data_IF_911931356522
#
_entry.id   IF_911931356522
#
_cell.length_a   1.000
_cell.length_b   1.000
_cell.length_c   1.000
_cell.angle_alpha   90.00
_cell.angle_beta   90.00
_cell.angle_gamma   90.00
#
_symmetry.space_group_name_H-M   'P 1'
#
loop_
_entity.id
_entity.type
_entity.pdbx_description
1 polymer ?
#
# COMPACT_ATOMS: atom_id res chain seq x y z
N UNK A 1 2.67 17.73 -20.12
CA UNK A 1 2.69 17.00 -19.40
C UNK A 1 2.51 17.60 -17.67
N UNK A 2 1.37 17.60 -17.45
CA UNK A 2 1.49 18.48 -15.88
C UNK A 2 2.55 17.17 -14.73
N UNK A 3 3.58 17.62 -14.04
CA UNK A 3 3.84 16.86 -13.33
C UNK A 3 3.06 17.53 -11.92
N UNK A 4 2.13 16.05 -11.38
CA UNK A 4 1.21 16.78 -10.25
C UNK A 4 2.06 16.21 -9.35
N UNK A 5 2.25 17.03 -8.34
CA UNK A 5 2.99 17.10 -6.70
C UNK A 5 2.68 15.56 -6.22
N UNK A 6 2.89 14.74 -5.48
CA UNK A 6 2.57 13.35 -5.08
C UNK A 6 2.32 13.99 -3.71
N UNK A 7 2.23 14.87 -3.50
CA UNK A 7 0.91 15.34 -1.88
C UNK A 7 -0.44 15.64 -2.41
N UNK A 8 -0.69 16.01 -3.64
CA UNK A 8 -1.92 16.05 -4.15
C UNK A 8 -2.55 14.96 -4.71
N UNK A 9 -1.40 14.14 -5.44
CA UNK A 9 -1.66 12.43 -5.61
C UNK A 9 -2.58 11.80 -4.95
N UNK A 10 -2.25 12.06 -3.63
CA UNK A 10 -2.19 11.17 -2.10
C UNK A 10 -3.42 11.72 -1.97
N UNK A 11 -3.39 12.97 -1.71
CA UNK A 11 -4.61 13.67 -1.20
C UNK A 11 -6.22 13.63 -1.99
N UNK A 12 -6.20 13.18 -3.18
CA UNK A 12 -6.45 12.85 -4.03
C UNK A 12 -7.39 11.21 -3.77
N UNK A 13 -6.37 10.51 -4.14
CA UNK A 13 -6.64 9.21 -3.98
C UNK A 13 -7.45 8.97 -2.84
N UNK A 14 -6.98 9.62 -1.39
CA UNK A 14 -7.56 9.27 -0.28
C UNK A 14 -9.10 9.70 -0.63
N UNK A 15 -9.23 10.85 -0.92
CA UNK A 15 -11.07 11.30 -1.23
C UNK A 15 -11.71 10.74 -1.58
N UNK A 16 -11.40 10.08 -2.97
CA UNK A 16 -11.56 9.46 -4.10
C UNK A 16 -11.88 7.46 -2.84
N UNK A 17 -11.34 7.21 -2.32
CA UNK A 17 -11.05 5.87 -1.61
C UNK A 17 -12.41 6.54 -0.48
N UNK A 18 -12.14 7.64 0.18
CA UNK A 18 -13.53 7.80 1.60
C UNK A 18 -15.00 7.45 0.43
N UNK A 19 -14.96 8.49 -0.39
CA UNK A 19 -16.39 8.02 -1.70
C UNK A 19 -16.45 7.32 -1.77
N UNK A 20 -15.82 6.35 -2.16
CA UNK A 20 -15.66 4.49 -2.87
C UNK A 20 -16.66 3.80 -1.34
N UNK A 21 -15.96 4.32 0.06
CA UNK A 21 -16.09 3.40 0.84
C UNK A 21 -17.58 3.96 1.24
N UNK A 22 -18.00 5.30 1.78
CA UNK A 22 -18.69 5.06 1.45
C UNK A 22 -20.22 5.35 0.89
N UNK A 23 -19.70 5.01 -0.66
CA UNK A 23 -20.95 4.92 -1.26
C UNK A 23 -21.42 3.51 -1.15
N UNK A 24 -20.08 2.66 -1.40
CA UNK A 24 -20.29 0.98 -0.91
C UNK A 24 -21.16 0.66 0.48
N UNK A 25 -20.75 1.49 1.34
CA UNK A 25 -21.48 0.75 2.89
C UNK A 25 -22.95 1.27 2.52
N UNK A 26 -23.21 2.66 2.00
CA UNK A 26 -24.74 3.24 1.64
C UNK A 26 -24.96 1.96 0.53
N UNK A 27 -24.76 1.53 -0.12
CA UNK A 27 -25.22 0.87 -1.87
C UNK A 27 -25.42 -0.65 -0.82
N UNK A 28 -24.59 -1.11 -0.30
CA UNK A 28 -24.74 -2.53 0.50
C UNK A 28 -25.49 -2.37 1.77
N UNK A 29 -25.69 -1.34 2.63
CA UNK A 29 -26.65 -1.12 3.70
C UNK A 29 -28.14 -1.52 3.05
N UNK A 30 -28.54 -0.15 1.75
CA UNK A 30 -29.46 0.07 1.04
C UNK A 30 -29.97 -1.62 0.50
N UNK A 31 -29.19 -2.19 -0.26
CA UNK A 31 -29.42 -3.34 -0.94
C UNK A 31 -30.29 -4.30 -0.24
N UNK A 32 -29.09 -4.27 1.23
CA UNK A 32 -29.45 -5.59 2.12
C UNK A 32 -30.57 -5.47 2.78
N UNK A 33 -30.78 -4.51 3.66
CA UNK A 33 -32.32 -3.49 3.70
C UNK A 33 -33.63 -3.59 3.23
N UNK A 34 -33.34 -3.57 1.55
CA UNK A 34 -34.44 -3.33 0.59
C UNK A 34 -34.39 -4.41 -0.20
N UNK A 35 -33.99 -5.69 0.02
CA UNK A 35 -33.61 -6.88 -0.68
C UNK A 35 -34.82 -7.61 -0.16
N UNK A 36 -35.41 -8.05 -1.22
CA UNK A 36 -36.88 -8.68 -1.18
C UNK A 36 -36.21 -10.29 -1.89
N UNK A 37 -36.80 -11.27 -1.13
CA UNK A 37 -36.44 -12.94 -2.27
C UNK A 37 -38.05 -12.95 -3.08
N UNK A 38 -37.58 -13.15 -4.46
CA UNK A 38 -38.72 -13.69 -5.32
C UNK A 38 -38.29 -14.93 -5.87
N UNK A 39 -39.65 -15.71 -6.68
CA UNK A 39 -39.00 -16.83 -7.74
C UNK A 39 -39.06 -16.28 -9.01
N UNK A 40 -37.30 -16.64 -9.17
CA UNK A 40 -37.37 -16.72 -10.77
C UNK A 40 -37.97 -17.72 -11.58
N UNK A 41 -38.51 -17.94 -12.49
CA UNK A 41 -38.10 -18.95 -13.51
C UNK A 41 -37.14 -19.12 -14.27
N UNK A 42 -36.65 -20.36 -15.29
CA UNK A 42 -35.18 -20.45 -16.13
C UNK A 42 -36.21 -20.82 -17.33
N UNK A 43 -35.39 -19.88 -18.23
CA UNK A 43 -35.69 -19.92 -19.42
C UNK A 43 -34.72 -19.94 -20.69
N UNK A 44 -34.67 -20.93 -21.81
CA UNK A 44 -33.57 -20.25 -22.97
C UNK A 44 -32.09 -21.21 -22.46
N UNK A 45 -32.71 -22.22 -21.59
CA UNK A 45 -31.42 -22.94 -20.93
C UNK A 45 -30.79 -23.59 -22.82
N UNK A 46 -29.24 -23.54 -22.52
CA UNK A 46 -28.29 -23.46 -23.47
C UNK A 46 -27.45 -24.15 -22.81
N UNK A 47 -26.69 -25.88 -23.16
CA UNK A 47 -25.77 -26.69 -22.68
C UNK A 47 -24.49 -26.97 -23.22
N UNK A 48 -23.18 -26.47 -23.55
CA UNK A 48 -22.33 -26.78 -23.89
C UNK A 48 -21.45 -27.88 -23.38
N UNK A 49 -20.88 -28.60 -23.59
CA UNK A 49 -20.60 -30.15 -22.98
C UNK A 49 -19.24 -29.70 -23.05
N UNK A 50 -18.16 -30.94 -22.10
CA UNK A 50 -16.63 -30.41 -21.76
C UNK A 50 -16.20 -31.27 -22.92
N UNK A 51 -16.74 -31.72 -23.82
CA UNK A 51 -15.94 -32.34 -25.02
C UNK A 51 -16.49 -31.27 -26.08
N UNK A 52 -17.41 -30.67 -26.58
CA UNK A 52 -17.96 -29.39 -27.49
C UNK A 52 -16.47 -27.83 -27.36
N UNK A 53 -16.65 -28.36 -25.81
CA UNK A 53 -15.62 -27.07 -25.61
C UNK A 53 -14.15 -26.89 -25.82
N UNK A 54 -13.67 -28.71 -25.67
CA UNK A 54 -12.07 -29.15 -25.86
C UNK A 54 -12.10 -28.77 -27.63
N UNK A 55 -13.02 -29.22 -28.34
CA UNK A 55 -12.88 -29.56 -29.70
C UNK A 55 -12.82 -27.97 -30.42
N UNK A 56 -13.60 -27.15 -29.89
CA UNK A 56 -13.33 -25.96 -30.35
C UNK A 56 -12.87 -24.87 -29.18
N UNK A 57 -11.57 -25.55 -28.86
CA UNK A 57 -10.85 -24.86 -27.71
C UNK A 57 -11.22 -23.19 -27.14
N UNK A 58 -12.54 -23.79 -26.75
CA UNK A 58 -13.07 -22.51 -25.72
C UNK A 58 -13.10 -23.17 -24.40
N UNK A 59 -11.66 -23.67 -23.80
CA UNK A 59 -11.71 -23.66 -22.51
C UNK A 59 -11.10 -22.81 -21.81
N UNK A 60 -11.16 -22.63 -20.23
CA UNK A 60 -10.50 -22.01 -19.40
C UNK A 60 -9.30 -21.74 -19.09
N UNK A 61 -8.81 -21.24 -19.32
CA UNK A 61 -6.79 -21.05 -18.49
C UNK A 61 -6.68 -20.26 -17.73
N UNK A 62 -6.28 -20.72 -16.37
CA UNK A 62 -5.69 -20.51 -15.32
C UNK A 62 -4.43 -20.72 -14.55
N UNK A 63 -3.52 -20.36 -14.41
CA UNK A 63 -2.16 -20.50 -13.96
C UNK A 63 -1.76 -21.66 -14.20
N UNK A 64 -2.00 -22.15 -15.78
CA UNK A 64 -1.56 -23.42 -16.02
C UNK A 64 -2.88 -24.10 -15.57
N UNK A 65 -3.83 -24.38 -15.07
CA UNK A 65 -4.70 -25.34 -15.38
C UNK A 65 -5.49 -25.04 -16.09
N UNK A 66 -5.76 -26.23 -16.89
CA UNK A 66 -6.69 -25.87 -18.11
C UNK A 66 -8.33 -26.64 -17.37
N UNK A 67 -9.24 -25.52 -18.00
CA UNK A 67 -10.93 -26.41 -17.21
C UNK A 67 -11.74 -26.16 -18.42
N UNK A 68 -12.09 -27.36 -18.82
CA UNK A 68 -13.01 -27.86 -20.20
C UNK A 68 -14.19 -28.28 -19.04
N UNK A 69 -14.34 -28.00 -18.21
CA UNK A 69 -15.98 -28.52 -17.28
C UNK A 69 -17.26 -28.18 -18.30
N UNK A 70 -18.50 -28.75 -18.42
CA UNK A 70 -19.10 -28.39 -19.00
C UNK A 70 -20.22 -26.75 -18.54
N UNK A 71 -20.65 -26.27 -19.30
CA UNK A 71 -20.95 -24.95 -19.36
C UNK A 71 -22.86 -25.26 -19.55
N UNK A 72 -23.55 -24.11 -18.58
CA UNK A 72 -25.16 -23.79 -18.72
C UNK A 72 -24.91 -22.21 -18.63
N UNK A 73 -26.03 -22.07 -19.90
CA UNK A 73 -26.57 -20.28 -20.03
C UNK A 73 -27.52 -20.52 -20.09
N UNK A 74 -28.24 -19.39 -19.07
CA UNK A 74 -29.74 -19.53 -18.93
C UNK A 74 -30.16 -18.47 -18.78
N UNK A 75 -31.63 -17.94 -18.89
CA UNK A 75 -31.79 -16.77 -18.71
C UNK A 75 -33.24 -16.93 -17.41
N UNK A 76 -32.80 -16.28 -16.48
CA UNK A 76 -33.82 -16.20 -15.27
C UNK A 76 -34.92 -15.31 -15.61
N UNK A 77 -36.02 -15.61 -15.38
CA UNK A 77 -37.23 -14.18 -15.19
C UNK A 77 -37.88 -13.92 -14.05
N UNK A 78 -38.17 -13.08 -13.75
CA UNK A 78 -39.09 -12.65 -12.30
C UNK A 78 -39.88 -11.53 -13.17
N UNK A 79 -41.50 -11.82 -12.32
CA UNK A 79 -41.91 -10.30 -12.41
C UNK A 79 -42.15 -9.17 -10.68
N UNK A 80 -41.91 -8.13 -11.24
CA UNK A 80 -42.28 -7.23 -9.71
C UNK A 80 -42.59 -5.94 -10.17
N UNK A 81 -43.26 -5.38 -9.69
CA UNK A 81 -43.80 -4.12 -10.28
C UNK A 81 -45.06 -4.17 -11.17
N UNK A 82 -45.71 -5.13 -11.45
CA UNK A 82 -46.35 -5.31 -12.83
C UNK A 82 -45.35 -5.61 -14.41
N UNK A 83 -43.68 -5.44 -13.93
CA UNK A 83 -42.88 -5.62 -15.29
C UNK A 83 -41.97 -7.10 -15.06
N UNK A 84 -41.95 -8.14 -16.22
CA UNK A 84 -41.12 -8.83 -16.08
C UNK A 84 -40.04 -8.54 -16.76
N UNK A 85 -38.84 -8.94 -15.74
CA UNK A 85 -37.27 -8.49 -15.45
C UNK A 85 -37.00 -9.68 -15.69
N UNK A 86 -35.73 -9.40 -16.07
CA UNK A 86 -34.38 -10.88 -17.03
C UNK A 86 -32.76 -10.73 -16.59
N UNK A 87 -32.58 -11.60 -15.78
CA UNK A 87 -31.10 -12.06 -15.53
C UNK A 87 -30.59 -13.08 -16.51
N UNK A 88 -29.93 -12.45 -17.50
CA UNK A 88 -29.11 -13.55 -18.29
C UNK A 88 -27.78 -14.00 -17.22
N UNK A 89 -27.91 -15.85 -17.01
CA UNK A 89 -26.52 -15.70 -16.39
C UNK A 89 -25.68 -17.09 -17.62
N UNK A 90 -24.42 -16.51 -17.72
CA UNK A 90 -23.32 -16.88 -18.39
C UNK A 90 -22.64 -17.93 -18.00
N UNK A 91 -21.97 -18.91 -18.83
CA UNK A 91 -21.00 -19.84 -18.13
C UNK A 91 -21.49 -20.50 -16.34
N UNK A 92 -22.27 -20.80 -16.34
CA UNK A 92 -22.46 -21.70 -14.90
C UNK A 92 -22.50 -23.09 -15.00
N UNK A 93 -21.70 -23.72 -14.22
CA UNK A 93 -21.14 -25.16 -14.08
C UNK A 93 -21.79 -25.97 -13.39
N UNK A 94 -23.20 -25.24 -12.70
CA UNK A 94 -24.33 -26.16 -12.17
C UNK A 94 -25.58 -25.97 -12.77
N UNK A 95 -26.42 -27.13 -13.31
CA UNK A 95 -27.70 -27.29 -13.89
C UNK A 95 -28.38 -26.74 -13.22
N UNK A 96 -29.31 -25.33 -13.88
CA UNK A 96 -30.29 -25.01 -13.49
C UNK A 96 -31.79 -25.48 -12.64
N UNK A 97 -32.20 -25.36 -11.61
CA UNK A 97 -33.80 -26.10 -11.74
C UNK A 97 -34.95 -25.28 -12.45
N UNK A 98 -35.86 -25.81 -12.81
CA UNK A 98 -36.32 -24.92 -13.28
C UNK A 98 -37.07 -23.31 -12.52
N UNK A 99 -37.22 -23.35 -11.35
CA UNK A 99 -37.27 -22.36 -10.45
C UNK A 99 -35.63 -22.15 -9.79
N UNK A 100 -35.58 -20.49 -9.53
CA UNK A 100 -34.89 -20.11 -9.13
C UNK A 100 -34.62 -19.35 -7.63
N UNK A 101 -34.16 -19.11 -6.32
CA UNK A 101 -34.41 -18.12 -6.13
C UNK A 101 -33.56 -16.77 -6.51
N UNK A 102 -34.35 -15.63 -6.32
CA UNK A 102 -33.67 -14.16 -6.71
C UNK A 102 -34.26 -13.13 -5.93
N UNK A 103 -33.15 -12.68 -5.65
CA UNK A 103 -32.69 -11.37 -4.43
C UNK A 103 -33.64 -9.88 -5.55
N UNK A 104 -33.74 -8.96 -5.02
CA UNK A 104 -34.09 -8.06 -5.51
C UNK A 104 -34.43 -6.80 -4.90
N UNK A 105 -33.85 -5.63 -5.30
CA UNK A 105 -34.49 -4.25 -4.75
C UNK A 105 -35.67 -3.75 -4.72
N UNK A 106 -36.07 -4.37 -3.34
CA UNK A 106 -37.79 -4.02 -3.61
C UNK A 106 -38.26 -2.16 -4.54
N UNK A 107 -37.27 -1.24 -4.62
CA UNK A 107 -37.32 -0.03 -5.37
C UNK A 107 -36.77 0.30 -6.45
N UNK A 108 -36.08 -1.08 -6.82
CA UNK A 108 -35.21 -0.85 -8.23
C UNK A 108 -35.20 -2.40 -8.70
N UNK A 109 -36.15 -3.25 -8.91
CA UNK A 109 -36.89 -4.96 -9.11
C UNK A 109 -35.35 -4.89 -10.33
N UNK A 110 -35.24 -3.78 -10.99
CA UNK A 110 -33.53 -4.11 -12.16
C UNK A 110 -32.72 -4.60 -11.83
N UNK A 111 -32.27 -4.27 -10.59
CA UNK A 111 -30.97 -4.24 -9.85
C UNK A 111 -31.76 -5.99 -8.71
N UNK A 112 -31.85 -7.16 -9.71
CA UNK A 112 -32.27 -8.26 -9.08
C UNK A 112 -31.27 -9.75 -9.57
N UNK A 113 -30.65 -10.27 -9.13
CA UNK A 113 -29.66 -11.28 -9.53
C UNK A 113 -30.02 -12.78 -8.38
N UNK A 114 -30.09 -14.04 -8.84
CA UNK A 114 -29.96 -15.59 -7.98
C UNK A 114 -29.19 -15.37 -6.89
N UNK A 115 -29.90 -15.85 -6.03
CA UNK A 115 -29.44 -15.50 -4.42
C UNK A 115 -28.11 -16.58 -4.28
N UNK A 116 -27.63 -17.24 -5.07
CA UNK A 116 -26.65 -17.89 -5.09
C UNK A 116 -25.60 -16.43 -5.67
N UNK A 117 -25.94 -15.61 -6.25
CA UNK A 117 -24.72 -14.75 -6.54
C UNK A 117 -24.01 -14.20 -5.58
N UNK A 118 -22.49 -13.67 -5.88
CA UNK A 118 -21.87 -13.16 -5.25
C UNK A 118 -22.47 -11.97 -5.07
N UNK A 119 -22.70 -10.97 -5.80
CA UNK A 119 -23.35 -9.68 -5.50
C UNK A 119 -23.86 -10.07 -4.29
N UNK A 120 -24.92 -10.34 -3.52
CA UNK A 120 -25.83 -10.19 -2.13
C UNK A 120 -25.04 -11.01 -1.36
N UNK A 121 -23.72 -11.94 -2.04
CA UNK A 121 -23.61 -13.18 -0.81
C UNK A 121 -22.36 -13.00 -0.02
N UNK A 122 -21.45 -11.53 -1.30
CA UNK A 122 -20.28 -11.59 -0.60
C UNK A 122 -20.14 -10.06 -0.78
N UNK A 123 -19.88 -9.71 0.63
CA UNK A 123 -19.85 -8.18 1.33
C UNK A 123 -18.76 -7.88 1.04
N UNK A 124 -18.23 -6.29 0.38
CA UNK A 124 -16.92 -5.56 0.22
C UNK A 124 -16.79 -4.86 1.47
N UNK A 125 -17.41 -5.08 2.81
CA UNK A 125 -17.12 -3.98 3.85
C UNK A 125 -15.70 -4.90 4.39
N UNK A 126 -15.89 -6.40 4.77
CA UNK A 126 -14.36 -6.71 5.00
C UNK A 126 -12.80 -6.79 3.99
N UNK A 127 -13.05 -6.54 2.69
CA UNK A 127 -12.17 -5.87 2.08
C UNK A 127 -11.55 -4.35 2.05
N UNK A 128 -12.76 -3.36 2.41
CA UNK A 128 -12.26 -1.99 2.82
C UNK A 128 -12.06 -1.83 4.02
N UNK A 129 -12.68 -2.95 4.86
CA UNK A 129 -12.34 -2.47 6.48
C UNK A 129 -10.36 -2.90 6.61
N UNK A 130 -10.12 -3.85 6.16
CA UNK A 130 -8.73 -4.78 6.09
C UNK A 130 -7.76 -3.57 5.44
N UNK A 131 -8.27 -3.07 3.72
CA UNK A 131 -7.74 -1.95 2.75
C UNK A 131 -7.18 -0.10 3.93
N UNK A 132 -8.68 -0.50 4.96
CA UNK A 132 -8.49 0.98 5.94
C UNK A 132 -7.38 0.75 7.13
N UNK A 133 -7.37 -0.87 7.29
CA UNK A 133 -7.22 -0.98 8.64
C UNK A 133 -4.63 -1.18 8.11
N UNK A 134 -4.84 -1.64 7.00
CA UNK A 134 -3.64 -1.66 6.21
C UNK A 134 -3.01 0.62 6.13
N UNK A 135 -3.90 1.07 5.23
CA UNK A 135 -3.49 2.60 6.07
C UNK A 135 -3.00 3.00 6.99
N UNK A 136 -3.94 2.56 7.85
CA UNK A 136 -3.65 3.07 9.60
C UNK A 136 -2.62 2.67 9.47
N UNK A 137 -2.43 1.74 9.48
CA UNK A 137 -1.30 0.85 10.19
C UNK A 137 0.26 1.49 9.53
N UNK A 138 0.05 1.65 8.13
CA UNK A 138 1.24 2.73 7.38
C UNK A 138 1.45 4.02 7.83
N UNK A 139 0.46 4.31 7.84
CA UNK A 139 0.49 6.15 8.93
C UNK A 139 1.03 5.62 10.47
N UNK A 140 0.45 5.33 11.04
CA UNK A 140 1.16 4.84 12.27
C UNK A 140 2.50 4.58 11.89
N UNK A 141 2.99 3.45 11.65
CA UNK A 141 4.30 3.30 11.45
C UNK A 141 5.31 4.75 11.24
N UNK A 142 5.13 5.28 9.99
CA UNK A 142 5.22 6.22 9.80
C UNK A 142 5.32 8.17 10.70
N UNK A 143 4.37 8.10 11.46
CA UNK A 143 4.21 8.95 12.37
C UNK A 143 4.76 8.34 13.71
N UNK A 144 4.77 6.80 14.26
CA UNK A 144 5.92 6.75 15.12
C UNK A 144 7.25 6.83 14.60
N UNK A 145 8.03 6.55 13.33
CA UNK A 145 8.89 6.81 12.96
C UNK A 145 9.48 8.05 12.67
N UNK A 146 8.53 9.14 12.18
CA UNK A 146 8.84 10.46 12.47
C UNK A 146 8.77 10.69 14.08
N UNK A 147 8.18 10.65 15.13
CA UNK A 147 8.26 10.51 16.39
C UNK A 147 9.59 10.41 16.81
N UNK A 148 10.07 9.14 16.44
CA UNK A 148 11.56 8.58 17.15
C UNK A 148 12.46 9.35 16.16
N UNK A 149 12.31 9.47 15.28
CA UNK A 149 13.58 10.96 14.81
C UNK A 149 13.14 12.12 15.36
N UNK A 150 12.28 12.81 15.36
CA UNK A 150 12.02 13.83 15.91
C UNK A 150 12.36 13.71 18.04
N UNK A 151 12.62 12.63 18.08
CA UNK A 151 13.10 12.45 19.76
C UNK A 151 14.68 12.58 19.69
N UNK A 152 14.90 11.59 18.26
CA UNK A 152 16.64 11.99 18.12
C UNK A 152 16.80 13.26 17.92
N UNK A 153 16.49 14.00 16.83
CA UNK A 153 16.79 15.30 16.18
C UNK A 153 16.53 16.20 17.62
N UNK A 154 15.69 16.38 18.56
CA UNK A 154 15.67 17.13 19.80
C UNK A 154 16.95 17.04 20.56
N UNK A 155 18.46 15.95 20.70
CA UNK A 155 19.55 15.87 21.21
C UNK A 155 20.35 16.96 20.26
N UNK A 156 20.45 17.14 19.09
CA UNK A 156 20.92 18.20 18.41
C UNK A 156 20.44 19.42 19.19
N UNK A 157 20.34 19.53 20.81
CA UNK A 157 20.96 20.43 21.50
C UNK A 157 22.10 21.48 21.18
N UNK A 158 21.97 22.63 21.02
CA UNK A 158 23.54 23.33 20.41
C UNK A 158 25.00 22.47 21.47
N UNK A 159 25.45 21.95 20.74
CA UNK A 159 26.67 20.85 21.50
C UNK A 159 27.77 21.09 20.06
N UNK A 160 28.81 21.64 20.44
CA UNK A 160 29.88 21.25 19.71
C UNK A 160 30.23 19.84 19.12
N UNK A 161 30.37 20.12 18.23
CA UNK A 161 30.53 18.60 17.47
C UNK A 161 32.31 18.59 17.20
N UNK A 162 33.13 17.76 17.59
CA UNK A 162 34.52 17.19 16.91
C UNK A 162 34.25 16.35 16.52
N UNK A 163 35.37 16.81 14.66
CA UNK A 163 35.59 15.65 13.94
C UNK A 163 36.99 15.79 13.32
N UNK A 164 37.07 14.62 13.23
CA UNK A 164 38.72 14.48 13.32
C UNK A 164 38.87 13.99 11.25
N UNK A 165 39.77 15.03 10.36
CA UNK A 165 40.05 14.53 9.24
C UNK A 165 41.54 13.92 9.28
N UNK A 166 42.13 13.38 8.33
CA UNK A 166 43.36 12.56 7.89
C UNK A 166 43.48 14.14 6.49
N UNK A 167 45.02 14.29 5.95
CA UNK A 167 45.40 14.82 5.23
C UNK A 167 44.64 15.12 3.96
N UNK A 168 44.45 14.12 3.34
CA UNK A 168 42.86 13.91 2.05
C UNK A 168 41.59 13.93 2.53
N UNK A 169 41.43 14.47 3.56
CA UNK A 169 40.02 15.01 4.46
C UNK A 169 39.40 14.16 4.27
N UNK A 170 39.84 12.67 4.60
CA UNK A 170 39.01 11.58 5.00
C UNK A 170 38.11 11.70 6.81
N UNK A 171 37.22 11.81 6.90
CA UNK A 171 36.33 11.85 7.88
C UNK A 171 37.14 10.43 8.80
N UNK A 172 37.38 10.43 9.82
CA UNK A 172 38.34 9.38 10.62
C UNK A 172 37.50 9.10 11.99
N UNK A 173 37.05 10.20 12.41
CA UNK A 173 36.39 9.95 13.92
C UNK A 173 35.53 11.80 14.13
N UNK A 174 34.14 11.30 14.86
CA UNK A 174 33.06 12.37 14.87
C UNK A 174 32.57 12.04 16.06
N UNK A 175 32.49 12.78 17.16
CA UNK A 175 32.12 13.04 19.03
C UNK A 175 31.79 14.21 19.05
N UNK A 176 31.07 14.19 20.70
CA UNK A 176 30.42 15.27 20.82
C UNK A 176 31.48 15.41 22.23
N UNK A 177 31.92 14.68 22.55
CA UNK A 177 33.32 14.82 23.63
C UNK A 177 34.35 15.15 23.15
N UNK A 178 34.72 16.86 23.39
CA UNK A 178 36.29 17.33 23.12
C UNK A 178 37.50 15.81 23.89
N UNK A 179 37.12 15.12 24.87
CA UNK A 179 38.20 14.54 25.48
C UNK A 179 38.12 13.11 24.42
N UNK A 180 37.31 12.63 23.97
CA UNK A 180 37.34 11.60 23.40
C UNK A 180 38.06 11.64 22.24
N UNK A 181 37.89 12.98 21.42
CA UNK A 181 38.02 13.50 20.48
C UNK A 181 39.83 13.59 20.68
N UNK A 182 40.40 14.08 21.60
CA UNK A 182 41.96 14.52 21.77
C UNK A 182 42.58 12.75 22.65
N UNK A 183 41.79 12.03 23.13
CA UNK A 183 42.20 10.99 23.59
C UNK A 183 42.25 9.76 21.88
N UNK A 184 41.36 9.88 20.94
CA UNK A 184 41.58 9.52 19.78
C UNK A 184 42.75 10.17 18.91
N UNK A 185 43.46 11.10 19.07
CA UNK A 185 44.29 11.50 18.81
C UNK A 185 45.66 11.38 19.27
N UNK A 186 45.42 11.16 20.60
CA UNK A 186 46.98 10.80 21.32
C UNK A 186 47.18 9.51 20.77
N UNK A 187 46.11 8.72 21.25
CA UNK A 187 45.87 6.65 21.50
C UNK A 187 46.61 6.33 19.72
N UNK A 188 45.86 7.26 18.84
CA UNK A 188 45.97 6.96 17.28
C UNK A 188 47.23 7.41 17.04
N UNK A 189 48.12 7.66 17.65
CA UNK A 189 49.18 8.25 17.05
C UNK A 189 49.20 9.51 15.86
N UNK A 190 48.28 10.32 16.29
CA UNK A 190 48.37 11.42 15.47
C UNK A 190 48.98 12.73 15.74
N UNK A 191 49.50 13.88 15.08
CA UNK A 191 49.91 14.78 15.26
C UNK A 191 48.85 15.89 14.34
N UNK A 192 48.24 16.53 15.51
CA UNK A 192 47.38 18.02 14.68
C UNK A 192 48.17 18.68 14.03
N UNK A 193 47.61 18.94 12.74
CA UNK A 193 48.49 19.64 11.90
C UNK A 193 47.81 21.03 11.92
N UNK A 194 46.25 21.11 12.00
CA UNK A 194 45.59 22.35 11.66
C UNK A 194 43.57 22.34 12.86
N UNK A 195 43.43 23.11 13.35
CA UNK A 195 42.19 23.04 14.03
C UNK A 195 41.36 24.28 13.10
N UNK A 196 40.28 24.32 13.37
CA UNK A 196 39.25 25.51 12.42
C UNK A 196 37.77 25.15 12.88
N UNK A 197 36.96 26.24 12.84
CA UNK A 197 35.46 26.28 13.38
C UNK A 197 35.07 26.21 12.19
N UNK A 198 33.69 25.33 12.07
CA UNK A 198 33.05 25.43 10.99
C UNK A 198 31.65 25.39 11.45
N UNK A 199 30.16 26.17 10.98
CA UNK A 199 28.81 26.22 11.17
C UNK A 199 28.34 24.97 9.57
N UNK A 200 28.11 24.43 10.21
CA UNK A 200 27.08 23.09 9.35
C UNK A 200 26.05 23.09 9.26
N UNK A 201 24.90 23.44 8.44
CA UNK A 201 23.31 23.85 8.81
C UNK A 201 22.83 22.07 8.42
N UNK A 202 22.81 21.96 9.63
CA UNK A 202 21.95 20.39 10.05
C UNK A 202 20.15 20.31 9.52
N UNK A 203 19.84 20.05 8.72
CA UNK A 203 18.56 19.49 8.84
C UNK A 203 17.53 19.69 7.34
N UNK A 204 16.52 19.28 7.03
CA UNK A 204 15.80 19.74 5.67
C UNK A 204 14.61 20.24 5.64
N UNK A 205 14.38 21.49 4.50
CA UNK A 205 12.90 21.79 4.76
C UNK A 205 13.16 23.29 5.82
N UNK A 206 12.09 23.96 6.11
CA UNK A 206 12.10 24.71 7.48
C UNK A 206 12.47 24.74 8.59
N UNK A 207 13.45 23.68 9.22
CA UNK A 207 13.92 23.40 10.48
C UNK A 207 15.88 23.59 10.17
N UNK A 208 16.06 23.95 9.54
CA UNK A 208 17.71 24.29 9.59
C UNK A 208 18.07 24.57 10.64
N UNK A 209 18.68 23.98 11.64
CA UNK A 209 19.58 24.09 12.76
C UNK A 209 20.84 24.77 12.24
N UNK A 210 21.63 25.12 13.16
CA UNK A 210 23.23 25.42 12.69
C UNK A 210 23.95 24.77 14.29
N UNK A 211 25.11 23.96 13.86
CA UNK A 211 25.75 23.10 14.38
C UNK A 211 27.09 23.79 14.44
N UNK A 212 27.52 24.26 15.31
CA UNK A 212 29.30 24.25 15.05
C UNK A 212 30.01 23.18 15.45
N UNK A 213 30.96 23.10 14.25
CA UNK A 213 31.81 22.07 14.09
C UNK A 213 33.43 22.29 14.67
N UNK A 214 33.98 21.99 15.27
CA UNK A 214 35.54 21.52 15.57
C UNK A 214 36.02 20.56 14.71
N UNK A 215 36.74 21.25 13.48
CA UNK A 215 37.44 20.34 13.05
C UNK A 215 38.94 20.21 13.18
N UNK A 216 39.64 19.46 13.66
CA UNK A 216 40.90 18.40 13.79
C UNK A 216 41.41 18.06 12.50
N UNK A 217 42.46 18.48 11.99
CA UNK A 217 42.96 18.07 10.67
C UNK A 217 44.40 17.48 11.61
N UNK A 218 44.62 16.24 11.67
CA UNK A 218 45.59 15.21 11.57
C UNK A 218 46.50 14.55 10.88
N UNK A 219 47.95 14.24 11.00
CA UNK A 219 49.21 13.53 10.43
C UNK A 219 49.29 12.24 11.17
N UNK A 220 49.82 10.97 10.60
CA UNK A 220 50.16 10.47 11.25
C UNK A 220 51.68 10.46 11.71
N UNK A 221 51.95 10.45 13.07
CA UNK A 221 53.16 10.71 13.48
C UNK A 221 54.37 9.49 12.75
N UNK A 222 53.73 8.48 12.83
CA UNK A 222 54.61 7.36 12.45
C UNK A 222 54.41 8.15 10.69
N UNK A 223 56.13 8.48 10.22
CA UNK A 223 56.35 8.30 8.93
C UNK A 223 56.08 7.55 7.99
N UNK A 224 55.16 7.44 6.87
CA UNK A 224 55.31 5.92 5.99
C UNK A 224 54.62 4.75 7.08
N UNK A 225 53.41 5.02 6.83
CA UNK A 225 52.48 4.03 6.52
C UNK A 225 50.79 4.20 5.96
N UNK A 226 50.82 3.75 4.37
CA UNK A 226 49.57 4.01 4.09
C UNK A 226 48.36 3.72 4.65
N UNK A 227 47.88 4.19 5.13
CA UNK A 227 46.27 3.81 5.50
C UNK A 227 45.23 3.40 4.27
N UNK A 228 45.40 2.27 3.94
CA UNK A 228 44.05 2.46 2.96
C UNK A 228 43.29 1.51 3.69
N UNK A 229 41.96 1.25 3.13
CA UNK A 229 40.80 0.76 4.20
C UNK A 229 40.90 -0.32 4.44
N UNK A 230 40.95 -0.76 5.79
CA UNK A 230 40.36 -2.42 6.43
C UNK A 230 39.35 -2.66 5.85
N UNK A 231 39.84 -3.90 5.18
CA UNK A 231 38.56 -4.66 4.60
C UNK A 231 37.50 -5.35 5.99
#
# INVERSE_FOLDING_TARGET
MVSMSVKVLIKTLLVLLLLFTGYTVFTEYQYYRDAQITTGVVSNVDYTSSLERRITDTCNHFRGREDCSALYDYDVTWRAQNKDYIYHAEDEREEPAAQVCVNIVSQHPDIGKPCKNIFFNASRLPALITLWGILIFIGLTMLLYRFKQRRTSFSCGAGELYRIYNNSHHLLFETRSQQEAMEFIERGHYRLHSNHKTSVPIGSGHNKALVDCINYTVRSRKGRRKIGPLN
#
